data_IF_687288452528
#
_entry.id   IF_687288452528
#
_cell.length_a   1.000
_cell.length_b   1.000
_cell.length_c   1.000
_cell.angle_alpha   90.00
_cell.angle_beta   90.00
_cell.angle_gamma   90.00
#
_symmetry.space_group_name_H-M   'P 1'
#
loop_
_entity.id
_entity.type
_entity.pdbx_description
1 polymer ?
#
# COMPACT_ATOMS: atom_id res chain seq x y z
N UNK A 1 -52.86 5.74 66.91
CA UNK A 1 -54.09 4.34 66.45
C UNK A 1 -52.73 3.73 65.84
N UNK A 2 -52.55 2.49 66.22
CA UNK A 2 -51.22 1.14 65.44
C UNK A 2 -52.28 0.77 64.51
N UNK A 3 -51.35 0.42 63.70
CA UNK A 3 -52.03 -0.24 62.10
C UNK A 3 -51.96 -1.46 62.64
N UNK A 4 -53.01 -2.40 62.12
CA UNK A 4 -53.11 -3.88 62.45
C UNK A 4 -51.94 -4.25 61.50
N UNK A 5 -52.00 -5.44 61.96
CA UNK A 5 -50.81 -6.50 61.25
C UNK A 5 -51.30 -7.05 59.54
N UNK A 6 -52.36 -7.02 59.32
CA UNK A 6 -53.18 -6.71 58.34
C UNK A 6 -53.15 -5.79 56.98
N UNK A 7 -53.18 -4.64 58.19
CA UNK A 7 -52.99 -3.26 57.45
C UNK A 7 -51.10 -3.29 56.95
N UNK A 8 -50.80 -3.80 57.78
CA UNK A 8 -49.12 -3.64 57.91
C UNK A 8 -48.79 -4.16 56.43
N UNK A 9 -49.39 -5.82 56.47
CA UNK A 9 -49.18 -6.43 55.37
C UNK A 9 -49.54 -6.14 53.95
N UNK A 10 -50.88 -5.26 54.01
CA UNK A 10 -51.26 -5.05 53.13
C UNK A 10 -50.42 -3.74 52.05
N UNK A 11 -49.80 -2.45 53.16
CA UNK A 11 -48.94 -1.88 52.83
C UNK A 11 -47.30 -2.06 52.02
N UNK A 12 -46.93 -3.31 52.63
CA UNK A 12 -45.73 -3.90 52.10
C UNK A 12 -45.83 -4.59 50.71
N UNK A 13 -47.56 -4.70 50.77
CA UNK A 13 -47.50 -5.82 49.24
C UNK A 13 -47.86 -4.80 47.94
N UNK A 14 -48.37 -3.40 48.09
CA UNK A 14 -48.48 -2.34 47.79
C UNK A 14 -47.57 -2.06 47.51
N UNK A 15 -46.22 -1.50 48.07
CA UNK A 15 -45.00 -1.26 47.96
C UNK A 15 -43.78 -1.91 47.08
N UNK A 16 -43.92 -3.43 47.34
CA UNK A 16 -43.43 -4.33 46.53
C UNK A 16 -44.10 -4.60 45.00
N UNK A 17 -45.37 -4.25 44.98
CA UNK A 17 -46.23 -3.84 43.38
C UNK A 17 -45.58 -2.37 42.50
N UNK A 18 -45.45 -1.50 43.62
CA UNK A 18 -45.49 -0.27 43.18
C UNK A 18 -43.58 -0.18 42.63
N UNK A 19 -42.73 -0.74 43.51
CA UNK A 19 -41.67 -0.95 43.33
C UNK A 19 -41.14 -1.94 42.00
N UNK A 20 -41.94 -3.25 42.02
CA UNK A 20 -41.70 -3.92 40.89
C UNK A 20 -42.40 -3.09 39.06
N UNK A 21 -43.43 -2.22 39.32
CA UNK A 21 -43.62 -1.75 38.32
C UNK A 21 -42.60 -0.43 37.94
N UNK A 22 -41.78 0.17 39.12
CA UNK A 22 -41.11 1.10 38.67
C UNK A 22 -39.74 0.34 38.20
N UNK A 23 -39.66 -1.15 38.22
CA UNK A 23 -38.30 -1.62 37.71
C UNK A 23 -38.64 -2.19 36.43
N UNK A 24 -39.96 -2.66 36.36
CA UNK A 24 -39.83 -2.96 34.61
C UNK A 24 -40.55 -1.44 33.64
N UNK A 25 -40.80 -0.60 34.43
CA UNK A 25 -40.66 0.97 33.83
C UNK A 25 -38.98 1.28 33.09
N UNK A 26 -38.62 1.22 34.16
CA UNK A 26 -37.05 1.61 33.69
C UNK A 26 -35.96 -0.07 32.91
N UNK A 27 -36.44 -1.12 33.20
CA UNK A 27 -36.09 -1.79 32.24
C UNK A 27 -36.84 -1.86 30.82
N UNK A 28 -37.92 -2.05 30.93
CA UNK A 28 -38.18 -1.20 29.13
C UNK A 28 -37.97 -0.03 28.66
N UNK A 29 -37.24 1.05 29.56
CA UNK A 29 -36.73 2.41 29.05
C UNK A 29 -35.09 2.03 28.77
N UNK A 30 -34.54 1.07 29.76
CA UNK A 30 -33.22 0.98 29.12
C UNK A 30 -32.80 -0.04 28.22
N UNK A 31 -34.29 -1.00 27.71
CA UNK A 31 -34.14 -1.82 26.58
C UNK A 31 -34.18 -0.68 24.95
N UNK A 32 -34.97 0.32 24.96
CA UNK A 32 -35.00 1.07 24.14
C UNK A 32 -34.52 1.97 23.98
N UNK A 33 -33.20 2.41 24.99
CA UNK A 33 -32.12 3.31 25.23
C UNK A 33 -31.02 2.18 24.51
N UNK A 34 -30.85 1.21 25.06
CA UNK A 34 -29.99 0.40 24.17
C UNK A 34 -30.12 -0.32 23.11
N UNK A 35 -31.26 -0.20 22.62
CA UNK A 35 -31.53 -0.62 21.45
C UNK A 35 -31.41 0.35 20.41
N UNK A 36 -31.81 1.31 20.67
CA UNK A 36 -31.13 2.81 20.28
C UNK A 36 -30.19 3.00 19.58
N UNK A 37 -28.95 2.78 20.86
CA UNK A 37 -27.78 2.75 20.89
C UNK A 37 -26.90 1.65 19.95
N UNK A 38 -27.88 0.24 20.00
CA UNK A 38 -27.26 -0.66 18.65
C UNK A 38 -27.63 0.05 17.39
N UNK A 39 -28.94 0.15 17.67
CA UNK A 39 -29.41 0.52 15.98
C UNK A 39 -28.24 1.92 15.35
N UNK A 40 -27.64 3.03 16.05
CA UNK A 40 -27.21 3.93 15.57
C UNK A 40 -25.74 3.59 15.86
N UNK A 41 -24.79 2.64 16.63
CA UNK A 41 -23.73 1.76 16.19
C UNK A 41 -23.86 1.07 15.09
N UNK A 42 -24.59 0.37 14.54
CA UNK A 42 -25.38 -0.53 13.48
C UNK A 42 -25.35 0.43 12.22
N UNK A 43 -25.77 1.53 12.23
CA UNK A 43 -25.67 2.45 11.03
C UNK A 43 -24.43 3.31 11.02
N UNK A 44 -23.76 3.18 11.97
CA UNK A 44 -22.53 4.00 12.03
C UNK A 44 -21.31 3.02 10.95
N UNK A 45 -21.27 1.81 11.72
CA UNK A 45 -20.48 0.81 11.17
C UNK A 45 -20.83 0.44 9.06
N UNK A 46 -21.85 0.50 8.89
CA UNK A 46 -22.33 0.15 7.39
C UNK A 46 -22.21 1.50 6.91
N UNK A 47 -22.25 2.87 7.52
CA UNK A 47 -21.25 4.75 6.62
C UNK A 47 -20.38 4.10 6.60
N UNK A 48 -19.31 3.85 7.34
CA UNK A 48 -18.17 4.02 7.18
C UNK A 48 -17.51 2.90 6.42
N UNK A 49 -18.16 1.36 6.52
CA UNK A 49 -18.29 0.31 5.67
C UNK A 49 -18.55 0.71 4.13
N UNK A 50 -19.12 1.71 3.73
CA UNK A 50 -19.13 2.20 1.88
C UNK A 50 -18.50 3.32 1.90
N UNK A 51 -18.54 4.49 2.89
CA UNK A 51 -17.20 5.14 2.80
C UNK A 51 -15.81 4.47 2.69
N UNK A 52 -15.33 3.49 3.07
CA UNK A 52 -14.44 2.59 2.80
C UNK A 52 -14.22 1.97 1.39
N UNK A 53 -15.34 0.94 0.95
CA UNK A 53 -15.52 0.70 -0.41
C UNK A 53 -15.60 2.10 -1.30
N UNK A 54 -16.29 2.41 -1.35
CA UNK A 54 -15.98 3.89 -2.23
C UNK A 54 -14.64 4.24 -2.33
N UNK A 55 -14.09 4.76 -1.42
CA UNK A 55 -12.57 5.04 -1.29
C UNK A 55 -11.77 3.75 -1.91
N UNK A 56 -11.82 3.05 -2.20
CA UNK A 56 -11.17 2.06 -2.61
C UNK A 56 -11.51 1.79 -4.41
N UNK A 57 -12.86 1.91 -4.37
CA UNK A 57 -13.33 1.94 -5.73
C UNK A 57 -12.52 3.12 -6.49
N UNK A 58 -12.70 4.49 -5.59
CA UNK A 58 -12.17 5.53 -6.77
C UNK A 58 -10.64 5.28 -6.49
N UNK A 59 -9.58 4.55 -5.84
CA UNK A 59 -8.41 4.72 -5.48
C UNK A 59 -7.97 3.61 -7.01
N UNK A 60 -8.34 2.80 -6.79
CA UNK A 60 -8.46 2.02 -8.33
C UNK A 60 -9.01 2.52 -10.23
N UNK A 61 -9.81 3.46 -9.46
CA UNK A 61 -10.67 3.56 -11.14
C UNK A 61 -9.55 3.75 -12.31
N UNK A 62 -8.56 4.39 -12.25
CA UNK A 62 -7.92 4.99 -13.18
C UNK A 62 -6.76 3.80 -13.23
N UNK A 63 -6.57 2.92 -12.48
CA UNK A 63 -5.32 1.79 -12.74
C UNK A 63 -5.48 1.02 -14.44
N UNK A 64 -4.27 1.06 -14.72
CA UNK A 64 -4.68 -0.49 -15.85
C UNK A 64 -4.62 -1.16 -15.69
N UNK A 65 -5.79 -2.56 -16.34
CA UNK A 65 -5.67 -4.13 -16.14
C UNK A 65 -4.35 -4.30 -16.38
N UNK A 66 -4.25 -5.48 -15.20
CA UNK A 66 -2.98 -5.85 -15.19
C UNK A 66 -3.61 -7.34 -16.64
N UNK A 67 -2.13 -7.71 -17.06
CA UNK A 67 -2.11 -8.46 -18.15
C UNK A 67 -1.09 -9.51 -17.61
N UNK A 68 -0.98 -10.82 -18.34
CA UNK A 68 0.09 -11.28 -18.25
C UNK A 68 0.93 -11.78 -19.27
N UNK A 69 2.08 -11.19 -19.25
CA UNK A 69 3.34 -11.07 -20.38
C UNK A 69 4.51 -12.38 -20.20
N UNK A 70 4.03 -13.05 -21.16
CA UNK A 70 4.80 -14.54 -21.49
C UNK A 70 6.09 -14.69 -21.52
N UNK A 71 6.66 -13.27 -22.05
CA UNK A 71 8.22 -12.80 -22.42
C UNK A 71 8.88 -11.82 -21.96
N UNK A 72 10.08 -12.16 -21.60
CA UNK A 72 11.08 -11.34 -20.68
C UNK A 72 10.84 -10.03 -21.64
N UNK A 73 10.40 -8.67 -21.19
CA UNK A 73 11.28 -7.35 -21.67
C UNK A 73 12.21 -6.65 -21.22
N UNK A 74 13.31 -6.42 -22.33
CA UNK A 74 14.30 -5.60 -21.98
C UNK A 74 15.49 -6.47 -21.92
N UNK A 75 16.84 -5.63 -21.86
CA UNK A 75 18.10 -6.36 -21.97
C UNK A 75 17.94 -7.38 -20.22
N UNK A 76 18.38 -8.38 -19.96
CA UNK A 76 18.88 -9.64 -19.02
C UNK A 76 20.06 -8.77 -19.24
N UNK A 77 21.02 -8.41 -17.78
CA UNK A 77 22.00 -8.44 -17.27
C UNK A 77 22.45 -9.56 -16.26
N UNK A 78 23.51 -9.81 -16.48
CA UNK A 78 24.45 -10.95 -16.19
C UNK A 78 24.88 -10.88 -14.35
N UNK A 79 23.83 -11.30 -13.51
CA UNK A 79 24.05 -11.69 -12.12
C UNK A 79 25.25 -10.70 -11.62
N UNK A 80 24.89 -10.30 -10.58
CA UNK A 80 26.31 -9.64 -10.33
C UNK A 80 27.34 -10.18 -9.07
N UNK A 81 26.47 -10.93 -8.21
CA UNK A 81 26.89 -11.74 -7.22
C UNK A 81 25.79 -11.92 -6.37
N UNK A 82 26.16 -12.49 -5.65
CA UNK A 82 24.69 -13.36 -4.32
C UNK A 82 23.89 -11.77 -3.87
N UNK A 83 22.77 -12.23 -3.71
CA UNK A 83 22.03 -11.19 -2.86
C UNK A 83 22.48 -10.96 -1.63
N UNK A 84 23.30 -9.95 -1.15
CA UNK A 84 24.17 -10.12 -0.12
C UNK A 84 23.45 -8.79 0.82
N UNK A 85 23.15 -8.80 1.70
CA UNK A 85 22.44 -7.88 2.46
C UNK A 85 23.34 -6.71 2.93
N UNK A 86 23.83 -5.57 3.06
CA UNK A 86 25.31 -4.70 3.95
C UNK A 86 24.23 -3.55 4.53
N UNK A 87 25.31 -3.44 5.58
CA UNK A 87 24.72 -2.22 5.97
C UNK A 87 24.93 -0.71 5.54
N UNK A 88 23.63 -0.03 5.47
CA UNK A 88 23.52 1.21 5.04
C UNK A 88 24.99 2.50 5.18
N UNK A 89 25.59 2.11 6.12
CA UNK A 89 27.11 2.78 6.05
C UNK A 89 28.16 2.38 4.91
N UNK A 90 27.76 1.22 4.19
CA UNK A 90 28.84 0.77 2.95
C UNK A 90 27.97 1.30 2.07
N UNK A 91 29.24 1.47 1.29
CA UNK A 91 29.00 1.89 -0.29
C UNK A 91 28.88 0.87 -1.19
N UNK A 92 28.03 0.02 -1.82
CA UNK A 92 27.91 -0.69 -2.77
C UNK A 92 28.37 -0.43 -4.10
N UNK A 93 29.34 -1.48 -4.82
CA UNK A 93 29.71 -1.25 -5.89
C UNK A 93 29.26 -2.38 -7.07
N UNK A 94 28.71 -2.04 -8.17
CA UNK A 94 28.11 -2.86 -8.80
C UNK A 94 28.76 -3.16 -10.52
N UNK A 95 28.95 -4.06 -11.26
CA UNK A 95 29.37 -4.33 -12.57
C UNK A 95 28.69 -3.64 -13.78
N UNK A 96 27.43 -3.50 -13.40
CA UNK A 96 26.26 -2.36 -14.28
C UNK A 96 26.14 -1.38 -13.90
N UNK A 97 25.25 -0.66 -14.49
CA UNK A 97 24.56 0.88 -13.83
C UNK A 97 24.09 1.11 -14.85
N UNK A 98 22.45 1.06 -14.42
CA UNK A 98 21.55 1.09 -12.86
C UNK A 98 21.87 -0.43 -12.32
N UNK A 99 21.70 -0.71 -11.60
CA UNK A 99 22.33 -2.16 -10.28
C UNK A 99 20.99 -2.61 -11.01
N UNK A 100 21.07 -3.69 -11.10
CA UNK A 100 19.94 -4.71 -11.22
C UNK A 100 20.07 -5.82 -9.91
N UNK A 101 20.99 -6.25 -9.61
CA UNK A 101 21.26 -7.62 -8.34
C UNK A 101 22.62 -6.99 -8.28
N UNK A 102 22.64 -7.51 -7.20
CA UNK A 102 23.92 -7.53 -5.83
C UNK A 102 23.50 -7.10 -4.71
N UNK A 103 24.69 -6.50 -4.14
CA UNK A 103 24.76 -6.22 -2.47
C UNK A 103 23.80 -4.84 -2.28
N UNK A 104 22.78 -5.06 -1.61
CA UNK A 104 21.95 -4.16 -1.23
C UNK A 104 21.44 -3.64 0.52
N UNK A 105 21.05 -2.44 0.85
CA UNK A 105 21.12 -2.39 2.14
C UNK A 105 19.80 -3.11 2.76
N UNK A 106 20.01 -4.26 3.88
CA UNK A 106 19.03 -4.37 4.71
C UNK A 106 18.75 -3.76 6.16
N UNK A 107 17.96 -2.97 6.73
CA UNK A 107 17.62 -2.20 7.56
C UNK A 107 16.40 -1.17 7.94
N UNK A 108 15.45 -1.58 8.65
CA UNK A 108 14.30 -0.58 9.21
C UNK A 108 14.25 0.44 9.26
N UNK A 109 13.67 0.96 8.04
CA UNK A 109 13.32 2.53 8.22
C UNK A 109 15.02 2.96 6.98
N UNK A 110 15.64 2.09 6.05
CA UNK A 110 16.42 2.41 5.01
C UNK A 110 16.10 1.28 4.03
N UNK A 111 15.79 0.23 4.17
CA UNK A 111 16.05 -0.75 2.60
C UNK A 111 14.61 -2.17 3.59
N UNK A 112 13.79 -2.28 2.79
CA UNK A 112 13.22 -1.93 1.47
C UNK A 112 12.64 -0.54 1.79
N UNK A 113 11.97 0.23 0.95
CA UNK A 113 11.61 1.63 1.10
C UNK A 113 10.37 1.40 0.24
N UNK A 114 9.04 2.52 0.76
CA UNK A 114 8.13 2.19 0.33
C UNK A 114 7.52 2.25 -1.16
N UNK A 115 7.01 1.55 -1.77
CA UNK A 115 6.42 1.55 -3.11
C UNK A 115 5.77 3.07 -3.63
N UNK A 116 6.92 3.89 -3.97
CA UNK A 116 6.04 5.07 -4.09
C UNK A 116 7.09 6.07 -4.86
N UNK A 117 6.89 7.25 -5.81
CA UNK A 117 8.30 8.35 -5.88
C UNK A 117 8.91 8.78 -4.61
N UNK A 118 10.20 8.86 -4.65
CA UNK A 118 10.89 8.75 -3.71
C UNK A 118 12.41 9.99 -4.44
N UNK A 119 12.72 10.98 -4.15
CA UNK A 119 13.50 12.09 -4.35
C UNK A 119 15.14 11.93 -4.59
N UNK A 120 15.11 11.05 -3.70
CA UNK A 120 16.70 10.93 -2.94
C UNK A 120 16.91 9.24 -2.93
N UNK A 121 16.59 8.41 -3.56
CA UNK A 121 17.01 7.02 -3.40
C UNK A 121 18.48 6.90 -3.99
N UNK A 122 19.30 5.99 -3.00
CA UNK A 122 20.27 5.26 -3.58
C UNK A 122 20.40 3.87 -3.79
N UNK A 123 21.34 3.14 -4.59
CA UNK A 123 21.32 1.94 -5.30
C UNK A 123 21.04 1.16 -4.48
N UNK A 124 21.76 1.03 -3.23
CA UNK A 124 21.29 0.13 -2.20
C UNK A 124 19.75 0.14 -1.71
N UNK A 125 19.21 1.02 -1.53
CA UNK A 125 17.56 0.98 -1.50
C UNK A 125 16.69 0.05 -2.76
N UNK A 126 17.18 1.01 -3.42
CA UNK A 126 16.03 0.19 -4.66
C UNK A 126 16.81 -1.12 -4.97
N UNK A 127 17.67 -1.44 -5.13
CA UNK A 127 18.05 -2.70 -5.21
C UNK A 127 17.18 -3.88 -4.28
N UNK A 128 17.24 -3.59 -3.22
CA UNK A 128 16.53 -4.59 -2.65
C UNK A 128 14.49 -4.34 -2.35
N UNK A 129 14.44 -3.17 -2.94
CA UNK A 129 13.39 -3.59 -3.60
C UNK A 129 13.01 -4.24 -4.82
N UNK A 130 13.88 -4.68 -5.73
CA UNK A 130 13.73 -4.96 -6.97
C UNK A 130 14.41 -6.75 -6.47
N UNK A 131 14.91 -6.89 -4.98
CA UNK A 131 15.02 -8.35 -4.35
C UNK A 131 13.56 -8.88 -4.06
N UNK A 132 12.53 -8.15 -3.43
CA UNK A 132 10.99 -8.38 -3.47
C UNK A 132 9.96 -8.95 -4.98
N UNK A 133 11.02 -8.17 -5.94
CA UNK A 133 9.83 -8.11 -7.52
C UNK A 133 9.54 -6.74 -7.50
N UNK A 134 9.71 -5.92 -7.11
CA UNK A 134 9.69 -4.57 -7.63
C UNK A 134 9.73 -3.80 -8.47
N UNK A 135 9.53 -3.11 -9.48
CA UNK A 135 10.40 -2.27 -10.31
C UNK A 135 10.68 -0.97 -9.55
N UNK A 136 11.90 -0.67 -10.21
CA UNK A 136 12.47 1.11 -9.90
C UNK A 136 12.50 1.42 -11.27
N UNK A 137 11.60 2.64 -11.64
CA UNK A 137 11.45 3.14 -12.46
C UNK A 137 12.37 5.03 -12.58
N UNK A 138 13.81 4.64 -12.95
CA UNK A 138 14.99 5.86 -12.74
C UNK A 138 14.71 6.53 -13.81
N UNK A 139 14.55 7.86 -13.68
CA UNK A 139 14.78 9.15 -14.89
C UNK A 139 15.92 10.06 -14.41
N UNK A 140 16.61 10.33 -15.77
CA UNK A 140 17.38 11.35 -15.68
C UNK A 140 17.09 12.42 -16.60
N UNK A 141 16.92 13.40 -15.87
CA UNK A 141 16.72 15.06 -16.39
C UNK A 141 17.60 15.97 -16.05
N UNK A 142 18.43 16.61 -16.93
CA UNK A 142 18.99 17.95 -16.19
C UNK A 142 18.13 19.26 -16.14
N UNK A 143 17.07 18.88 -15.20
CA UNK A 143 16.11 20.66 -14.97
C UNK A 143 15.52 20.92 -16.00
N UNK A 144 14.94 22.12 -15.66
CA UNK A 144 13.73 22.20 -16.82
C UNK A 144 12.74 21.84 -17.08
N UNK A 145 11.00 22.96 -17.72
CA UNK A 145 10.07 22.28 -18.08
C UNK A 145 9.91 21.03 -18.82
N UNK A 146 10.84 20.59 -19.69
CA UNK A 146 11.06 19.18 -20.00
C UNK A 146 10.91 18.18 -19.39
N UNK A 147 12.06 18.19 -17.92
CA UNK A 147 12.45 17.50 -16.89
C UNK A 147 11.04 17.42 -16.01
N UNK A 148 10.29 18.89 -15.30
CA UNK A 148 9.39 18.58 -15.18
C UNK A 148 7.86 17.69 -15.10
N UNK A 149 7.90 18.37 -16.96
CA UNK A 149 6.87 16.89 -17.48
C UNK A 149 7.43 15.82 -17.61
N UNK A 150 7.89 15.16 -17.62
CA UNK A 150 8.41 13.85 -17.64
C UNK A 150 8.47 13.10 -16.53
N UNK A 151 8.46 13.94 -15.88
CA UNK A 151 8.61 13.43 -13.86
C UNK A 151 7.06 13.37 -13.29
N UNK A 152 6.33 14.66 -13.59
CA UNK A 152 4.74 14.84 -13.41
C UNK A 152 4.19 13.39 -14.05
N UNK A 153 4.45 12.90 -15.68
CA UNK A 153 4.15 12.01 -16.31
C UNK A 153 4.25 10.61 -15.43
N UNK A 154 5.43 10.19 -14.87
CA UNK A 154 5.93 9.24 -14.43
C UNK A 154 5.41 9.07 -12.89
N UNK A 155 5.13 10.46 -12.17
CA UNK A 155 4.80 10.45 -10.79
C UNK A 155 3.24 9.85 -11.08
N UNK A 156 2.50 10.33 -12.20
CA UNK A 156 0.93 9.72 -12.36
C UNK A 156 1.27 8.67 -12.53
N UNK A 157 2.03 7.95 -13.25
CA UNK A 157 1.86 6.03 -14.04
C UNK A 157 1.75 5.97 -12.38
N UNK A 158 3.22 5.79 -11.47
CA UNK A 158 3.21 5.50 -10.49
C UNK A 158 1.91 5.55 -9.67
N UNK A 159 1.67 6.57 -9.62
CA UNK A 159 0.04 6.83 -8.45
C UNK A 159 -0.95 6.34 -8.93
N UNK A 160 -1.37 6.53 -9.88
CA UNK A 160 -2.58 6.34 -10.57
C UNK A 160 -2.71 5.73 -11.49
N UNK A 161 -1.68 4.84 -12.35
CA UNK A 161 -1.86 4.09 -13.87
C UNK A 161 -1.34 2.78 -13.55
N UNK A 162 -0.12 2.55 -12.88
CA UNK A 162 0.93 1.29 -12.53
C UNK A 162 -0.45 0.01 -12.34
N UNK A 163 -0.89 -1.23 -12.84
CA UNK A 163 -1.83 -2.64 -12.53
C UNK A 163 -1.17 -2.45 -11.51
N UNK A 164 -2.49 -3.41 -10.71
CA UNK A 164 -2.11 -3.74 -9.37
C UNK A 164 -2.04 -5.18 -9.96
N UNK A 165 -1.15 -6.05 -8.81
CA UNK A 165 -0.53 -7.23 -9.30
C UNK A 165 -1.26 -8.49 -8.81
N UNK A 166 -1.46 -9.53 -9.09
CA UNK A 166 -1.88 -10.09 -8.52
C UNK A 166 -2.31 -11.22 -7.75
N UNK A 167 -0.93 -11.05 -7.23
CA UNK A 167 -0.27 -12.13 -6.14
C UNK A 167 -0.69 -11.58 -4.82
N UNK A 168 -0.10 -10.43 -4.61
CA UNK A 168 -0.22 -9.70 -2.99
C UNK A 168 -1.02 -8.42 -3.49
N UNK A 169 -1.85 -8.09 -5.16
CA UNK A 169 -2.98 -6.94 -4.55
C UNK A 169 -2.14 -5.88 -4.42
N UNK A 170 -1.05 -5.11 -4.66
CA UNK A 170 -0.26 -3.61 -4.66
C UNK A 170 0.19 -3.39 -5.74
N UNK A 171 0.97 -2.65 -5.55
CA UNK A 171 1.65 -1.77 -7.07
C UNK A 171 2.96 -1.36 -6.49
N UNK A 172 4.29 -2.99 -7.03
CA UNK A 172 5.55 -2.49 -6.72
C UNK A 172 6.35 -1.53 -7.52
N UNK A 173 6.24 -0.42 -7.43
CA UNK A 173 6.95 0.43 -8.18
C UNK A 173 7.74 1.42 -7.10
N UNK A 174 9.06 1.89 -7.16
CA UNK A 174 9.51 2.79 -6.83
C UNK A 174 10.26 3.59 -7.81
N UNK A 175 10.13 4.61 -7.69
CA UNK A 175 10.62 5.57 -8.74
C UNK A 175 11.74 6.98 -8.19
N UNK A 176 12.89 7.11 -8.64
CA UNK A 176 13.61 8.28 -8.39
C UNK A 176 14.32 9.14 -9.47
N UNK A 177 15.07 9.97 -9.19
CA UNK A 177 15.96 10.38 -10.17
C UNK A 177 17.57 9.68 -9.92
N UNK A 178 17.98 9.62 -11.21
CA UNK A 178 19.37 8.74 -11.25
C UNK A 178 19.58 9.12 -12.39
N UNK A 179 20.92 9.59 -12.64
CA UNK A 179 21.92 9.33 -13.57
C UNK A 179 22.86 8.44 -13.78
N UNK A 180 23.80 7.81 -12.78
CA UNK A 180 24.94 7.18 -13.55
C UNK A 180 24.82 5.54 -13.98
N UNK A 181 25.25 5.64 -15.05
CA UNK A 181 25.27 4.00 -16.52
C UNK A 181 23.34 4.42 -17.26
N UNK A 182 23.10 5.73 -16.85
CA UNK A 182 21.59 5.68 -17.70
C UNK A 182 22.19 5.93 -19.37
N UNK A 183 21.61 4.97 -20.07
CA UNK A 183 21.46 5.29 -21.65
C UNK A 183 20.39 6.21 -22.33
N UNK A 184 19.49 6.10 -21.29
CA UNK A 184 18.41 7.06 -21.86
C UNK A 184 17.58 7.82 -20.62
N UNK A 185 16.86 8.39 -21.02
CA UNK A 185 15.86 9.65 -20.26
C UNK A 185 15.18 8.66 -18.79
N UNK A 186 14.83 7.29 -19.29
CA UNK A 186 14.72 6.68 -18.24
C UNK A 186 14.69 5.12 -18.33
N UNK A 187 14.90 4.90 -17.56
CA UNK A 187 15.30 3.24 -17.08
C UNK A 187 14.56 2.36 -16.53
N UNK A 188 14.02 1.44 -16.54
CA UNK A 188 13.06 0.44 -15.72
C UNK A 188 13.84 -0.56 -15.65
N UNK A 189 13.95 -0.93 -14.02
CA UNK A 189 14.61 -1.83 -13.68
C UNK A 189 14.29 -3.09 -12.79
N UNK A 190 14.47 -4.20 -13.14
CA UNK A 190 13.61 -5.39 -12.32
C UNK A 190 15.04 -6.06 -11.41
N UNK A 191 14.86 -7.01 -11.03
CA UNK A 191 15.70 -7.85 -10.65
C UNK A 191 16.20 -8.84 -12.32
N UNK A 192 17.77 -9.11 -12.12
CA UNK A 192 18.58 -9.12 -13.45
C UNK A 192 18.34 -8.63 -14.98
N UNK A 193 17.53 -7.34 -14.75
CA UNK A 193 16.73 -7.14 -16.36
C UNK A 193 16.97 -5.09 -16.40
N UNK A 194 16.96 -5.13 -17.47
CA UNK A 194 16.99 -3.61 -18.01
C UNK A 194 15.84 -3.23 -19.15
N UNK A 195 15.43 -2.04 -19.50
CA UNK A 195 15.26 -1.53 -19.85
C UNK A 195 15.38 0.33 -20.09
N UNK A 196 15.36 0.82 -21.55
CA UNK A 196 16.01 2.02 -21.24
C UNK A 196 14.59 2.79 -22.70
N UNK A 197 14.02 3.75 -22.08
CA UNK A 197 13.07 4.74 -23.21
C UNK A 197 14.36 6.01 -23.15
N UNK A 198 13.04 6.71 -24.69
CA UNK A 198 13.50 7.89 -24.54
C UNK A 198 12.95 9.02 -23.72
N UNK A 199 11.88 8.68 -23.79
CA UNK A 199 11.25 9.50 -22.69
C UNK A 199 9.80 8.63 -21.84
N UNK A 200 8.89 9.42 -21.80
CA UNK A 200 7.82 8.78 -21.34
C UNK A 200 6.74 7.77 -22.11
N UNK A 201 6.75 6.51 -21.84
CA UNK A 201 6.42 5.74 -22.41
C UNK A 201 5.12 4.81 -21.49
N UNK A 202 3.91 4.86 -21.20
CA UNK A 202 3.25 4.49 -20.39
C UNK A 202 2.84 2.53 -20.91
N UNK A 203 2.87 2.46 -22.17
CA UNK A 203 2.88 1.41 -22.86
C UNK A 203 3.58 0.23 -22.48
N UNK A 204 5.39 0.73 -22.79
CA UNK A 204 6.35 -0.26 -22.83
C UNK A 204 6.71 -0.04 -21.23
N UNK A 205 6.25 0.85 -19.81
CA UNK A 205 6.18 0.86 -18.61
C UNK A 205 5.73 -0.06 -18.10
N UNK A 206 4.49 -0.52 -18.63
CA UNK A 206 3.55 -1.29 -18.27
C UNK A 206 3.66 -3.18 -18.53
N UNK A 207 4.09 -2.76 -19.88
CA UNK A 207 4.67 -4.09 -20.31
C UNK A 207 5.74 -4.42 -19.53
N UNK A 208 6.82 -3.87 -19.14
CA UNK A 208 7.94 -4.23 -18.86
C UNK A 208 7.47 -4.88 -17.26
N UNK A 209 6.74 -4.18 -16.14
CA UNK A 209 6.39 -3.77 -14.90
C UNK A 209 5.79 -4.85 -15.17
N UNK A 210 4.74 -5.65 -15.82
CA UNK A 210 3.73 -6.44 -16.26
C UNK A 210 4.69 -7.89 -16.28
N UNK A 211 5.91 -7.77 -17.26
CA UNK A 211 6.47 -9.34 -16.93
C UNK A 211 8.02 -9.36 -16.33
N UNK A 212 7.55 -8.68 -15.16
CA UNK A 212 8.77 -8.50 -14.16
C UNK A 212 8.59 -8.11 -12.83
N UNK A 213 7.32 -7.78 -12.26
CA UNK A 213 7.01 -7.42 -11.00
C UNK A 213 6.31 -9.02 -10.51
N UNK A 214 6.72 -9.45 -9.41
CA UNK A 214 7.21 -10.76 -8.47
C UNK A 214 7.92 -12.05 -8.70
N UNK A 215 8.92 -11.28 -9.59
CA UNK A 215 9.83 -12.03 -10.18
C UNK A 215 11.30 -11.98 -9.62
N UNK A 216 11.48 -11.07 -8.41
CA UNK A 216 12.40 -11.02 -7.84
C UNK A 216 13.01 -12.63 -7.15
N UNK A 217 13.85 -12.39 -6.79
CA UNK A 217 14.65 -13.81 -5.63
C UNK A 217 14.02 -13.98 -4.20
N UNK A 218 13.26 -13.26 -3.79
CA UNK A 218 12.09 -12.96 -2.47
C UNK A 218 10.93 -12.80 -2.84
N UNK A 219 9.91 -13.95 -2.51
CA UNK A 219 8.46 -13.73 -2.57
C UNK A 219 7.78 -13.49 -1.40
N UNK A 220 7.73 -12.01 -1.29
CA UNK A 220 6.93 -11.26 -0.26
C UNK A 220 6.08 -9.99 -0.69
N UNK A 221 5.02 -9.94 -0.17
CA UNK A 221 4.60 -8.29 -0.11
C UNK A 221 5.33 -7.27 0.38
#
# INVERSE_FOLDING_TARGET
MSRTQKELKALRQQQREEAAARQRARDRRNLYIIGGILGTVAVAIVIVALALNHAAQVATQNRLPFQVVTEAVGREIPDEGPATHVDPSTTPTYKFYPPTSGPHYSLQGSAPVPWQTIDNLVEGQFVHNLEHGGIAILYNCPSGDDCTALKNQLENYVKNLAPVEPTFHEVKVVMTPYSRGMEKKVALVAWHYVDFLDGYDPNEITRFYESHVDKGPENIA
#
